data_IF_892541705697
#
_entry.id   IF_892541705697
#
_cell.length_a   1.000
_cell.length_b   1.000
_cell.length_c   1.000
_cell.angle_alpha   90.00
_cell.angle_beta   90.00
_cell.angle_gamma   90.00
#
_symmetry.space_group_name_H-M   'P 1'
#
loop_
_entity.id
_entity.type
_entity.pdbx_description
1 polymer ?
#
# COMPACT_ATOMS: atom_id res chain seq x y z
N UNK A 1 -31.62 -1.17 89.32
CA UNK A 1 -31.85 0.35 89.19
C UNK A 1 -31.33 0.78 87.93
N UNK A 2 -32.36 1.53 87.06
CA UNK A 2 -31.45 2.71 86.01
C UNK A 2 -30.80 2.12 85.24
N UNK A 3 -29.82 2.25 84.31
CA UNK A 3 -30.78 3.03 82.53
C UNK A 3 -29.87 2.53 81.53
N UNK A 4 -30.97 2.22 80.51
CA UNK A 4 -30.59 2.34 79.11
C UNK A 4 -29.54 3.61 78.07
N UNK A 5 -29.23 3.15 77.32
CA UNK A 5 -28.71 4.27 76.52
C UNK A 5 -27.57 3.37 75.14
N UNK A 6 -28.24 3.76 73.89
CA UNK A 6 -27.75 3.08 72.84
C UNK A 6 -27.28 4.40 71.72
N UNK A 7 -26.54 3.72 71.15
CA UNK A 7 -25.66 4.75 69.81
C UNK A 7 -24.85 5.78 69.75
N UNK A 8 -24.13 6.14 69.24
CA UNK A 8 -23.63 6.29 67.87
C UNK A 8 -22.31 6.33 66.95
N UNK A 9 -22.18 5.92 66.32
CA UNK A 9 -21.37 5.82 65.28
C UNK A 9 -20.23 7.17 65.13
N UNK A 10 -18.95 7.00 64.82
CA UNK A 10 -18.04 7.72 64.09
C UNK A 10 -17.00 6.80 64.01
N UNK A 11 -16.92 6.04 61.76
CA UNK A 11 -15.23 5.21 62.07
C UNK A 11 -14.36 6.53 61.59
N UNK A 12 -13.30 6.33 62.66
CA UNK A 12 -12.51 7.45 61.96
C UNK A 12 -10.99 7.16 61.58
N UNK A 13 -10.34 6.86 60.13
CA UNK A 13 -9.93 6.30 59.28
C UNK A 13 -7.99 5.65 60.12
N UNK A 14 -7.47 5.01 59.65
CA UNK A 14 -6.72 4.70 59.19
C UNK A 14 -6.49 3.90 58.24
N UNK A 15 -6.18 4.20 56.70
CA UNK A 15 -5.49 3.18 56.05
C UNK A 15 -3.83 3.69 55.64
N UNK A 16 -2.90 2.38 55.97
CA UNK A 16 -1.60 2.40 55.55
C UNK A 16 -1.58 1.96 53.98
N UNK A 17 -0.63 3.44 53.29
CA UNK A 17 -0.11 3.91 52.17
C UNK A 17 -0.10 2.74 51.13
N UNK A 18 -0.16 3.07 49.70
CA UNK A 18 -0.29 2.43 48.57
C UNK A 18 0.70 2.78 47.92
N UNK A 19 1.60 1.72 48.70
CA UNK A 19 3.37 1.19 47.70
C UNK A 19 2.85 0.85 45.79
N UNK A 20 3.20 1.99 45.57
CA UNK A 20 3.18 1.95 43.63
C UNK A 20 4.67 0.86 43.81
N UNK A 21 3.65 -0.39 43.01
CA UNK A 21 4.13 -1.00 42.75
C UNK A 21 4.13 -1.12 41.08
N UNK A 22 4.99 -0.40 40.31
CA UNK A 22 5.93 -0.14 39.24
C UNK A 22 6.25 -1.77 38.74
N UNK A 23 5.31 -2.58 38.57
CA UNK A 23 5.82 -3.34 38.00
C UNK A 23 6.09 -3.09 36.05
N UNK A 24 7.12 -2.87 36.02
CA UNK A 24 7.65 -2.74 34.34
C UNK A 24 7.66 -4.52 34.16
N UNK A 25 6.65 -4.79 33.59
CA UNK A 25 6.26 -6.38 32.94
C UNK A 25 7.47 -5.69 31.67
N UNK A 26 8.70 -6.05 32.12
CA UNK A 26 9.20 -6.48 31.04
C UNK A 26 8.51 -7.96 30.35
N UNK A 27 7.98 -7.19 29.15
CA UNK A 27 7.31 -8.08 28.09
C UNK A 27 7.86 -8.26 26.86
N UNK A 28 9.44 -9.15 27.32
CA UNK A 28 10.17 -9.95 26.18
C UNK A 28 9.02 -10.99 25.75
N UNK A 29 7.83 -10.89 25.50
CA UNK A 29 6.72 -12.12 25.31
C UNK A 29 7.38 -12.42 23.54
N UNK A 30 7.34 -13.80 23.71
CA UNK A 30 7.50 -13.98 21.72
C UNK A 30 6.55 -13.21 20.51
N UNK A 31 5.67 -13.01 21.39
CA UNK A 31 4.54 -12.44 20.83
C UNK A 31 4.97 -10.35 19.85
N UNK A 32 5.68 -10.17 21.02
CA UNK A 32 6.07 -8.75 20.77
C UNK A 32 7.42 -9.10 19.59
N UNK A 33 8.14 -9.82 18.75
CA UNK A 33 9.03 -9.91 18.00
C UNK A 33 8.01 -10.30 17.16
N UNK A 34 7.34 -11.57 17.30
CA UNK A 34 5.85 -12.13 15.93
C UNK A 34 4.95 -11.02 15.38
N UNK A 35 5.13 -10.40 16.32
CA UNK A 35 4.43 -8.79 15.55
C UNK A 35 4.78 -7.79 14.58
N UNK A 36 6.44 -7.39 15.16
CA UNK A 36 7.08 -6.71 14.59
C UNK A 36 7.53 -7.39 13.42
N UNK A 37 7.30 -8.69 13.01
CA UNK A 37 7.52 -9.45 11.81
C UNK A 37 5.95 -9.33 10.60
N UNK A 38 5.18 -9.12 11.22
CA UNK A 38 3.56 -9.50 11.15
C UNK A 38 3.74 -8.29 9.44
N UNK A 39 3.13 -8.99 8.30
CA UNK A 39 3.26 -8.15 7.26
C UNK A 39 2.84 -7.11 7.42
N UNK A 40 1.33 -7.00 7.92
CA UNK A 40 0.64 -6.13 8.06
C UNK A 40 0.70 -4.67 9.05
N UNK A 41 1.50 -5.54 10.00
CA UNK A 41 2.33 -4.37 10.94
C UNK A 41 3.07 -3.57 9.92
N UNK A 42 4.10 -4.22 9.84
CA UNK A 42 5.05 -3.95 8.46
C UNK A 42 4.52 -3.11 7.32
N UNK A 43 3.67 -3.30 6.70
CA UNK A 43 2.64 -2.22 6.00
C UNK A 43 2.42 -1.02 6.45
N UNK A 44 1.59 -1.18 7.70
CA UNK A 44 1.35 0.00 8.65
C UNK A 44 2.78 0.87 8.84
N UNK A 45 3.82 0.14 9.39
CA UNK A 45 4.97 1.04 9.56
C UNK A 45 5.81 2.05 8.21
N UNK A 46 5.80 0.87 7.38
CA UNK A 46 5.94 1.85 6.33
C UNK A 46 5.19 3.12 5.91
N UNK A 47 3.73 2.99 6.10
CA UNK A 47 3.38 4.02 5.43
C UNK A 47 2.81 5.09 6.33
N UNK A 48 3.54 5.00 7.85
CA UNK A 48 3.87 5.79 8.89
C UNK A 48 5.06 6.65 8.37
N UNK A 49 6.04 5.68 8.53
CA UNK A 49 7.50 6.48 7.33
C UNK A 49 7.38 6.76 6.24
N UNK A 50 6.84 6.91 5.57
CA UNK A 50 6.24 7.89 4.43
C UNK A 50 5.99 9.09 4.50
N UNK A 51 4.66 8.98 5.60
CA UNK A 51 3.59 10.22 5.97
C UNK A 51 4.97 11.12 6.83
N UNK A 52 5.92 10.62 7.72
CA UNK A 52 6.78 11.32 8.14
C UNK A 52 8.43 11.62 7.40
N UNK A 53 8.42 11.40 6.12
CA UNK A 53 9.21 11.66 4.92
C UNK A 53 10.33 10.83 5.36
N UNK A 54 10.10 9.78 6.07
CA UNK A 54 11.36 9.19 5.88
C UNK A 54 11.59 7.92 4.80
N UNK A 55 11.27 8.34 3.86
CA UNK A 55 11.22 7.07 3.00
C UNK A 55 11.96 5.70 2.36
N UNK A 56 13.14 5.90 3.14
CA UNK A 56 14.76 4.84 3.43
C UNK A 56 13.98 4.40 3.90
N UNK A 57 13.02 4.53 5.16
CA UNK A 57 12.76 3.21 6.47
C UNK A 57 10.64 2.88 5.91
N UNK A 58 10.47 3.77 5.09
CA UNK A 58 9.25 3.35 4.45
C UNK A 58 9.44 1.99 3.49
N UNK A 59 10.69 2.07 2.58
CA UNK A 59 11.29 1.35 1.78
C UNK A 59 11.64 -0.07 2.29
N UNK A 60 12.57 -0.08 3.32
CA UNK A 60 12.59 -1.69 3.92
C UNK A 60 11.74 -2.26 4.83
N UNK A 61 10.14 -1.27 5.59
CA UNK A 61 9.31 -1.79 5.73
C UNK A 61 8.86 -2.30 4.88
N UNK A 62 8.11 -1.46 4.03
CA UNK A 62 7.55 -2.23 2.54
C UNK A 62 8.40 -3.66 1.75
N UNK A 63 9.16 -4.08 2.22
CA UNK A 63 10.20 -4.60 1.51
C UNK A 63 10.03 -5.74 2.29
N UNK A 64 10.12 -5.76 3.39
CA UNK A 64 9.90 -6.75 4.66
C UNK A 64 8.67 -7.23 4.31
N UNK A 65 7.68 -6.62 4.17
CA UNK A 65 6.29 -7.32 4.36
C UNK A 65 5.60 -7.87 2.74
N UNK A 66 6.22 -6.93 1.72
CA UNK A 66 6.56 -7.22 0.49
C UNK A 66 7.33 -8.95 0.31
N UNK A 67 8.26 -9.11 1.01
CA UNK A 67 8.98 -10.48 0.60
C UNK A 67 7.89 -11.22 1.49
N UNK A 68 7.09 -11.37 2.31
CA UNK A 68 5.94 -12.08 2.64
C UNK A 68 4.99 -12.40 1.82
N UNK A 69 4.83 -12.02 0.45
CA UNK A 69 3.49 -11.87 -0.44
C UNK A 69 2.61 -11.20 0.20
N UNK A 70 3.25 -10.03 0.86
CA UNK A 70 1.98 -9.09 1.49
C UNK A 70 1.37 -8.25 0.43
N UNK A 71 0.36 -8.46 -0.78
CA UNK A 71 -0.28 -7.98 -1.66
C UNK A 71 -0.25 -6.13 -1.22
N UNK A 72 -0.57 -5.51 -0.51
CA UNK A 72 -0.53 -4.16 -0.38
C UNK A 72 1.05 -3.50 -0.37
N UNK A 73 1.69 -4.05 0.41
CA UNK A 73 3.22 -4.29 0.20
C UNK A 73 3.94 -3.88 -0.67
N UNK A 74 3.45 -5.04 -2.16
CA UNK A 74 4.24 -4.85 -3.18
C UNK A 74 3.45 -3.63 -3.95
N UNK A 75 2.82 -3.05 -3.82
CA UNK A 75 2.20 -2.31 -4.86
C UNK A 75 2.85 -0.61 -4.34
N UNK A 76 2.49 -0.63 -2.48
CA UNK A 76 3.26 0.77 -2.31
C UNK A 76 4.55 0.37 -2.47
N UNK A 77 5.42 -0.47 -2.33
CA UNK A 77 6.88 -0.80 -2.75
C UNK A 77 7.10 -0.13 -4.40
N UNK A 78 6.29 -1.00 -5.29
CA UNK A 78 6.23 -0.76 -6.85
C UNK A 78 5.97 0.68 -6.59
N UNK A 79 5.28 1.35 -6.48
CA UNK A 79 4.82 2.68 -6.57
C UNK A 79 6.02 3.63 -5.78
N UNK A 80 6.68 3.08 -4.72
CA UNK A 80 7.82 4.43 -4.07
C UNK A 80 9.31 3.83 -5.34
N UNK A 81 9.17 2.91 -5.76
CA UNK A 81 10.02 2.69 -6.66
C UNK A 81 9.84 3.43 -7.79
N UNK A 82 8.79 3.65 -8.08
CA UNK A 82 8.05 4.63 -9.40
C UNK A 82 8.31 5.76 -9.62
N UNK A 83 7.58 6.38 -8.08
CA UNK A 83 7.60 7.60 -8.08
C UNK A 83 9.18 8.20 -7.89
N UNK A 84 10.30 7.44 -7.38
CA UNK A 84 11.20 7.23 -6.56
C UNK A 84 11.16 8.13 -5.20
N UNK A 85 10.66 8.02 -4.56
CA UNK A 85 10.19 8.13 -3.37
C UNK A 85 11.82 8.31 -2.08
N UNK A 86 12.63 7.11 -2.50
CA UNK A 86 14.14 7.25 -1.45
C UNK A 86 15.05 7.73 -2.81
N UNK A 87 14.76 9.32 -3.54
CA UNK A 87 15.42 9.96 -4.40
C UNK A 87 15.86 9.69 -5.52
N UNK A 88 15.55 8.32 -5.77
CA UNK A 88 15.49 7.91 -7.50
C UNK A 88 14.47 6.77 -7.83
N UNK A 89 14.18 7.43 -9.00
CA UNK A 89 12.89 6.20 -9.76
C UNK A 89 14.05 5.35 -10.33
N UNK A 90 13.11 3.83 -9.74
CA UNK A 90 13.76 2.80 -10.41
C UNK A 90 12.44 1.78 -11.45
N UNK A 91 12.30 2.12 -12.24
CA UNK A 91 11.36 1.39 -12.78
C UNK A 91 11.28 0.19 -13.31
N UNK A 92 12.47 -0.43 -13.04
CA UNK A 92 12.66 -2.16 -13.30
C UNK A 92 12.37 -2.68 -11.98
N UNK A 93 12.67 -2.39 -10.80
CA UNK A 93 11.90 -2.90 -9.46
C UNK A 93 10.72 -2.51 -9.21
N UNK A 94 10.51 -1.16 -9.57
CA UNK A 94 8.53 -0.65 -9.45
C UNK A 94 8.05 -1.88 -10.29
N UNK A 95 8.25 -2.24 -11.91
CA UNK A 95 7.34 -3.03 -12.82
C UNK A 95 7.63 -4.87 -12.13
N UNK A 96 8.75 -4.76 -11.35
CA UNK A 96 9.12 -6.31 -10.70
C UNK A 96 8.27 -6.37 -9.35
N UNK A 97 7.47 -5.42 -8.97
CA UNK A 97 7.03 -5.64 -7.84
C UNK A 97 5.00 -5.34 -8.10
N UNK A 98 5.17 -4.96 -9.17
CA UNK A 98 3.66 -4.67 -9.42
C UNK A 98 3.30 -6.05 -10.77
N UNK A 99 4.39 -6.68 -11.14
CA UNK A 99 4.32 -8.01 -11.59
C UNK A 99 3.80 -9.13 -10.40
N UNK A 100 4.50 -8.49 -9.00
CA UNK A 100 4.23 -9.71 -8.25
C UNK A 100 2.83 -9.64 -7.66
N UNK A 101 2.64 -8.16 -7.24
CA UNK A 101 1.02 -7.75 -7.05
C UNK A 101 -0.52 -8.29 -8.46
N UNK A 102 0.35 -7.62 -9.66
CA UNK A 102 -0.59 -8.97 -10.47
C UNK A 102 -0.67 -9.71 -10.77
N UNK A 103 0.14 -10.92 -10.10
CA UNK A 103 0.58 -12.09 -10.09
C UNK A 103 -1.04 -13.09 -8.88
N UNK A 104 -1.00 -11.63 -8.17
CA UNK A 104 -1.90 -12.15 -7.01
C UNK A 104 -3.31 -11.96 -7.81
N UNK A 105 -3.47 -11.24 -8.62
CA UNK A 105 -4.70 -10.62 -8.64
C UNK A 105 -5.11 -9.25 -8.55
N UNK A 106 -4.29 -8.26 -8.04
CA UNK A 106 -4.34 -7.04 -8.02
C UNK A 106 -4.83 -6.67 -9.43
N UNK A 107 -5.94 -6.16 -9.88
CA UNK A 107 -6.71 -5.49 -11.04
C UNK A 107 -5.48 -3.73 -10.82
N UNK A 108 -5.01 -2.72 -9.77
CA UNK A 108 -4.49 -1.58 -10.05
C UNK A 108 -3.14 -1.95 -10.13
N UNK A 109 -2.61 -2.99 -9.91
CA UNK A 109 -0.89 -3.50 -10.09
C UNK A 109 -1.25 -4.12 -11.88
N UNK A 110 -1.81 -4.63 -12.55
CA UNK A 110 -1.89 -4.83 -13.79
C UNK A 110 -2.45 -3.82 -14.33
N UNK A 111 -3.15 -2.89 -14.03
CA UNK A 111 -2.88 -1.75 -14.53
C UNK A 111 -1.93 -0.78 -14.89
N UNK A 112 -1.52 -0.51 -13.68
CA UNK A 112 0.18 0.37 -13.86
C UNK A 112 1.00 -0.86 -14.53
N UNK A 113 1.32 -2.02 -14.25
CA UNK A 113 2.19 -2.75 -15.37
C UNK A 113 1.87 -2.83 -16.75
N UNK A 114 1.10 -2.25 -17.10
CA UNK A 114 0.50 -2.40 -18.42
C UNK A 114 0.29 -0.86 -18.94
N UNK A 115 0.55 0.08 -18.52
CA UNK A 115 0.77 1.38 -18.51
C UNK A 115 2.48 1.64 -18.88
N UNK A 116 2.90 1.03 -18.10
CA UNK A 116 4.32 0.86 -17.94
C UNK A 116 5.11 0.20 -19.63
N UNK A 117 4.62 -0.51 -19.67
CA UNK A 117 4.58 -1.26 -20.80
C UNK A 117 4.24 -0.63 -22.11
N UNK A 118 3.13 -0.16 -22.02
CA UNK A 118 2.83 1.13 -23.32
C UNK A 118 4.08 2.64 -23.35
N UNK A 119 4.44 3.18 -21.73
CA UNK A 119 5.58 4.12 -21.84
C UNK A 119 6.73 3.85 -22.22
N UNK A 120 6.92 2.14 -21.83
CA UNK A 120 8.47 1.82 -21.76
C UNK A 120 9.45 2.00 -20.45
N UNK A 121 8.40 2.51 -19.56
CA UNK A 121 9.22 2.40 -18.21
C UNK A 121 9.73 1.12 -17.83
N UNK A 122 11.32 1.37 -17.88
CA UNK A 122 12.08 -0.08 -17.66
C UNK A 122 11.81 -1.46 -18.04
N UNK A 123 10.94 -1.58 -19.31
CA UNK A 123 11.01 -2.79 -20.52
C UNK A 123 10.77 -1.85 -21.53
N UNK A 124 10.98 -2.86 -22.38
CA UNK A 124 10.88 -2.83 -24.04
C UNK A 124 9.35 -2.33 -24.51
N UNK A 125 9.06 -0.72 -24.83
CA UNK A 125 7.10 -0.86 -25.11
C UNK A 125 7.06 -1.94 -25.61
N UNK A 126 5.67 -2.01 -25.11
CA UNK A 126 4.78 -3.08 -25.58
C UNK A 126 3.33 -2.89 -25.72
N UNK A 127 2.86 -2.31 -26.57
CA UNK A 127 1.04 -1.85 -26.31
C UNK A 127 0.46 -2.50 -26.59
N UNK A 128 0.86 -3.58 -27.59
CA UNK A 128 -0.47 -5.21 -27.21
C UNK A 128 -0.44 -6.18 -25.84
N UNK A 129 0.78 -5.98 -25.30
CA UNK A 129 1.05 -6.31 -24.21
C UNK A 129 0.66 -5.95 -23.37
N UNK A 130 0.24 -4.09 -23.01
CA UNK A 130 0.47 -3.75 -22.15
C UNK A 130 -1.46 -3.10 -21.93
N UNK A 131 -2.08 -3.16 -23.27
CA UNK A 131 -3.66 -2.95 -22.93
C UNK A 131 -4.54 -4.76 -23.34
N UNK A 132 -3.24 -5.79 -23.01
CA UNK A 132 -3.66 -7.00 -22.48
C UNK A 132 -4.13 -6.68 -21.10
N UNK A 133 -2.99 -6.33 -20.27
CA UNK A 133 -3.34 -6.16 -19.07
C UNK A 133 -4.55 -5.42 -18.38
N UNK A 134 -4.19 -4.08 -19.11
CA UNK A 134 -5.20 -3.51 -18.93
C UNK A 134 -6.99 -3.91 -18.95
N UNK A 135 -7.16 -4.26 -19.83
CA UNK A 135 -7.82 -5.27 -20.58
C UNK A 135 -8.46 -6.54 -18.95
N UNK A 136 -7.51 -6.96 -18.48
CA UNK A 136 -7.35 -7.73 -17.37
C UNK A 136 -7.93 -6.99 -16.28
N UNK A 137 -7.38 -6.19 -16.19
CA UNK A 137 -7.59 -5.15 -15.19
C UNK A 137 -9.37 -4.38 -15.21
N UNK A 138 -9.88 -3.81 -16.44
CA UNK A 138 -11.03 -3.64 -16.42
C UNK A 138 -11.96 -4.45 -16.28
N UNK A 139 -11.63 -5.79 -16.56
CA UNK A 139 -12.66 -6.95 -16.39
C UNK A 139 -12.52 -7.28 -14.87
N UNK A 140 -12.12 -7.28 -14.16
CA UNK A 140 -12.06 -7.37 -12.83
C UNK A 140 -12.88 -5.95 -12.36
N UNK A 141 -13.32 -4.81 -13.07
CA UNK A 141 -13.96 -3.59 -12.44
C UNK A 141 -13.22 -2.65 -12.23
N UNK A 142 -11.91 -3.01 -12.22
CA UNK A 142 -11.31 -1.18 -12.05
C UNK A 142 -11.24 -0.48 -13.32
N UNK A 143 -11.85 1.11 -12.45
CA UNK A 143 -12.58 1.68 -13.30
C UNK A 143 -11.73 2.69 -14.11
N UNK A 144 -10.15 2.65 -13.45
CA UNK A 144 -9.50 3.84 -14.46
C UNK A 144 -9.09 2.76 -15.53
N UNK A 145 -8.98 1.27 -15.13
CA UNK A 145 -8.66 0.59 -16.43
C UNK A 145 -10.34 0.78 -17.97
N UNK A 146 -11.19 0.87 -17.30
CA UNK A 146 -12.30 1.32 -18.27
C UNK A 146 -12.44 2.33 -19.29
N UNK A 147 -11.96 3.14 -18.25
CA UNK A 147 -12.19 4.52 -18.91
C UNK A 147 -10.70 4.50 -19.45
N UNK A 148 -9.62 3.73 -19.08
CA UNK A 148 -8.18 4.08 -20.50
C UNK A 148 -9.14 3.65 -21.72
N UNK A 149 -9.32 2.75 -21.64
CA UNK A 149 -9.67 1.59 -22.61
C UNK A 149 -10.56 2.54 -23.60
N UNK A 150 -11.54 2.68 -22.96
CA UNK A 150 -12.61 3.77 -23.73
C UNK A 150 -11.54 4.73 -24.28
N UNK A 151 -10.86 5.59 -23.86
CA UNK A 151 -10.24 6.97 -24.46
C UNK A 151 -9.17 6.34 -25.39
N UNK A 152 -8.59 4.82 -25.11
CA UNK A 152 -7.84 4.49 -26.07
C UNK A 152 -8.55 4.15 -27.86
N UNK A 153 -9.93 3.28 -27.58
CA UNK A 153 -10.83 3.36 -28.48
C UNK A 153 -11.12 4.40 -29.24
N UNK A 154 -11.65 5.33 -28.74
CA UNK A 154 -12.00 6.78 -29.59
C UNK A 154 -10.33 7.67 -30.11
N UNK A 155 -9.45 7.08 -29.43
CA UNK A 155 -8.11 7.57 -30.24
C UNK A 155 -8.42 7.32 -31.40
N UNK A 156 -8.28 5.25 -31.57
CA UNK A 156 -8.23 4.77 -32.53
C UNK A 156 -9.17 5.06 -33.58
N UNK A 157 -10.11 5.78 -32.98
CA UNK A 157 -11.11 5.65 -34.15
C UNK A 157 -10.91 6.82 -34.59
N UNK A 158 -10.67 8.07 -34.14
CA UNK A 158 -10.18 9.34 -34.50
C UNK A 158 -8.94 9.09 -35.58
N UNK A 159 -8.04 8.35 -35.04
CA UNK A 159 -7.32 8.19 -35.88
C UNK A 159 -6.90 7.18 -37.40
N UNK A 160 -8.60 6.54 -37.37
CA UNK A 160 -8.64 6.07 -38.49
C UNK A 160 -9.49 6.80 -39.64
N UNK A 161 -10.25 7.68 -39.02
CA UNK A 161 -10.90 8.69 -39.83
C UNK A 161 -10.07 10.16 -40.39
N UNK A 162 -8.72 10.55 -39.50
CA UNK A 162 -8.01 11.47 -40.31
C UNK A 162 -6.48 10.67 -41.46
N UNK A 163 -7.41 9.22 -41.76
CA UNK A 163 -6.41 8.89 -42.25
C UNK A 163 -4.83 9.28 -42.39
N UNK A 164 -4.19 9.77 -40.81
CA UNK A 164 -2.95 10.03 -40.85
C UNK A 164 -1.97 8.80 -40.55
N UNK A 165 -1.19 9.06 -41.32
CA UNK A 165 0.13 7.49 -41.05
C UNK A 165 1.05 7.70 -39.76
N UNK A 166 0.24 8.88 -39.02
CA UNK A 166 0.85 8.76 -37.43
C UNK A 166 -0.01 7.66 -36.70
N UNK A 167 -0.60 6.83 -37.20
CA UNK A 167 -1.44 6.42 -36.49
C UNK A 167 -0.94 4.80 -36.02
N UNK A 168 0.43 4.94 -36.12
CA UNK A 168 1.18 3.70 -35.87
C UNK A 168 1.74 3.80 -34.23
N UNK A 169 0.52 3.18 -33.09
CA UNK A 169 1.20 2.02 -32.78
C UNK A 169 1.63 2.74 -31.33
N UNK A 170 1.65 3.80 -30.77
CA UNK A 170 2.88 4.93 -30.22
C UNK A 170 2.23 5.20 -29.19
N UNK A 171 1.20 6.18 -29.07
CA UNK A 171 0.77 7.02 -27.95
C UNK A 171 -0.89 6.39 -26.89
N UNK A 172 0.09 6.35 -26.06
CA UNK A 172 -0.89 6.20 -24.52
C UNK A 172 -1.48 7.41 -24.96
N UNK A 173 -2.98 7.10 -24.57
CA UNK A 173 -4.09 8.49 -24.02
C UNK A 173 -3.45 9.17 -22.91
N UNK A 174 -3.31 10.50 -23.03
CA UNK A 174 -2.70 11.35 -21.99
C UNK A 174 -3.93 11.29 -20.83
N UNK A 175 -3.89 10.16 -20.15
CA UNK A 175 -4.53 10.34 -19.02
C UNK A 175 -3.31 10.99 -17.68
N UNK A 176 -4.12 11.86 -16.95
CA UNK A 176 -3.04 12.67 -16.06
C UNK A 176 -3.51 11.96 -14.70
N UNK A 177 -2.98 11.23 -13.81
CA UNK A 177 -3.00 10.82 -12.58
C UNK A 177 -3.10 11.72 -11.63
#
# INVERSE_FOLDING_TARGET
MKKIAIAYLTVSLCLPAFGANTQQKNTNHPASNQLINDPEYLFKAGWRYSNEGKFDLAEQSFLKAAKQNHLKSQESLALHYYFGKSGKVNYRLAGYWFHQAASQGSARAEFTLGAMYIDGDGFPKDVDFGIYLINKARIKGYKPAEEYIIAFEKLKESCRQSHSKACERTESPLITW
#
